data_IF_688757578392
#
_entry.id   IF_688757578392
#
_cell.length_a   1.000
_cell.length_b   1.000
_cell.length_c   1.000
_cell.angle_alpha   90.00
_cell.angle_beta   90.00
_cell.angle_gamma   90.00
#
_symmetry.space_group_name_H-M   'P 1'
#
loop_
_entity.id
_entity.type
_entity.pdbx_description
1 polymer ?
#
# COMPACT_ATOMS: atom_id res chain seq x y z
N UNK A 1 -25.47 40.83 -44.21
CA UNK A 1 -25.30 39.06 -44.37
C UNK A 1 -23.38 38.66 -44.16
N UNK A 2 -23.66 38.68 -42.16
CA UNK A 2 -23.05 37.61 -42.18
C UNK A 2 -23.05 36.16 -41.80
N UNK A 3 -21.47 35.54 -42.53
CA UNK A 3 -21.54 34.05 -42.21
C UNK A 3 -21.24 33.77 -40.64
N UNK A 4 -22.32 33.18 -40.19
CA UNK A 4 -22.25 32.10 -38.77
C UNK A 4 -20.99 30.98 -39.13
N UNK A 5 -20.16 31.39 -38.06
CA UNK A 5 -20.38 29.96 -36.82
C UNK A 5 -19.24 29.90 -35.57
N UNK A 6 -19.60 30.01 -34.94
CA UNK A 6 -18.60 29.98 -33.32
C UNK A 6 -18.78 28.63 -33.37
N UNK A 7 -17.55 28.30 -32.98
CA UNK A 7 -16.96 27.25 -32.38
C UNK A 7 -16.87 27.50 -30.82
N UNK A 8 -17.74 27.27 -30.19
CA UNK A 8 -18.04 27.67 -28.70
C UNK A 8 -17.24 26.19 -28.26
N UNK A 9 -16.12 26.69 -27.69
CA UNK A 9 -15.20 25.42 -26.99
C UNK A 9 -16.33 24.93 -25.94
N UNK A 10 -17.42 24.27 -25.92
CA UNK A 10 -17.70 23.14 -24.79
C UNK A 10 -17.06 23.18 -23.91
N UNK A 11 -16.87 23.68 -22.20
CA UNK A 11 -16.26 23.67 -20.94
C UNK A 11 -16.91 22.26 -20.81
N UNK A 12 -15.76 21.08 -21.08
CA UNK A 12 -16.38 19.79 -20.66
C UNK A 12 -16.72 20.00 -18.97
N UNK A 13 -17.72 19.42 -18.52
CA UNK A 13 -17.97 19.18 -16.89
C UNK A 13 -16.97 18.13 -16.58
N UNK A 14 -15.80 18.98 -15.83
CA UNK A 14 -14.61 17.80 -14.92
C UNK A 14 -15.48 17.30 -13.98
N UNK A 15 -16.23 16.46 -14.34
CA UNK A 15 -17.19 15.04 -13.98
C UNK A 15 -16.91 14.05 -13.77
N UNK A 16 -16.05 13.25 -12.76
CA UNK A 16 -14.97 12.18 -12.36
C UNK A 16 -13.39 12.34 -12.28
N UNK A 17 -13.40 13.35 -11.85
CA UNK A 17 -11.99 12.76 -11.19
C UNK A 17 -12.33 12.34 -9.77
N UNK A 18 -12.61 11.03 -9.55
CA UNK A 18 -12.66 10.40 -8.71
C UNK A 18 -11.45 10.65 -7.48
N UNK A 19 -11.05 10.80 -6.69
CA UNK A 19 -10.17 11.27 -5.94
C UNK A 19 -9.84 10.51 -5.49
N UNK A 20 -8.41 10.05 -4.96
CA UNK A 20 -7.69 8.83 -4.20
C UNK A 20 -8.35 9.19 -3.07
N UNK A 21 -9.15 8.29 -2.25
CA UNK A 21 -9.16 7.46 -0.64
C UNK A 21 -10.99 8.12 -0.76
N UNK A 22 -12.03 6.91 -1.01
CA UNK A 22 -13.18 6.98 -0.82
C UNK A 22 -12.52 6.43 0.66
N UNK A 23 -13.37 6.90 2.06
CA UNK A 23 -13.04 6.25 3.22
C UNK A 23 -13.32 5.08 3.11
N UNK A 24 -12.67 3.95 4.41
CA UNK A 24 -12.93 2.70 4.48
C UNK A 24 -14.47 3.30 5.32
N UNK A 25 -15.13 4.21 5.64
CA UNK A 25 -16.29 4.54 6.30
C UNK A 25 -17.43 4.11 5.31
N UNK A 26 -17.93 2.59 5.79
CA UNK A 26 -18.77 1.89 5.07
C UNK A 26 -18.72 0.78 4.43
N UNK A 27 -17.32 0.09 4.49
CA UNK A 27 -16.56 -1.26 4.12
C UNK A 27 -17.06 -2.19 5.18
N UNK A 28 -17.73 -3.44 5.24
CA UNK A 28 -18.17 -4.26 6.04
C UNK A 28 -17.29 -4.89 6.42
N UNK A 29 -16.99 -5.50 8.05
CA UNK A 29 -15.99 -6.40 8.44
C UNK A 29 -15.93 -7.16 7.37
N UNK A 30 -16.85 -7.93 7.09
CA UNK A 30 -16.50 -9.10 6.11
C UNK A 30 -15.56 -9.50 5.09
N UNK A 31 -16.24 -7.89 4.25
CA UNK A 31 -15.14 -7.32 3.31
C UNK A 31 -13.90 -7.36 3.25
N UNK A 32 -13.65 -6.32 4.51
CA UNK A 32 -11.98 -6.16 5.31
C UNK A 32 -11.55 -7.85 5.35
N UNK A 33 -12.19 -8.35 5.91
CA UNK A 33 -11.20 -9.87 6.44
C UNK A 33 -11.08 -10.31 5.04
N UNK A 34 -12.08 -10.41 3.98
CA UNK A 34 -11.33 -10.94 2.72
C UNK A 34 -10.40 -10.42 1.88
N UNK A 35 -10.58 -9.19 1.98
CA UNK A 35 -9.35 -7.81 1.51
C UNK A 35 -7.82 -8.25 2.11
N UNK A 36 -8.23 -8.38 3.52
CA UNK A 36 -7.07 -9.17 4.55
C UNK A 36 -6.20 -10.22 4.03
N UNK A 37 -7.67 -10.85 3.96
CA UNK A 37 -6.38 -12.14 3.19
C UNK A 37 -6.19 -12.56 1.76
N UNK A 38 -6.62 -11.60 0.95
CA UNK A 38 -6.00 -11.67 -0.27
C UNK A 38 -4.54 -10.97 -0.26
N UNK A 39 -4.54 -10.10 0.47
CA UNK A 39 -3.58 -9.08 0.43
C UNK A 39 -2.42 -9.71 1.50
N UNK A 40 -2.34 -10.13 2.54
CA UNK A 40 -1.28 -11.66 2.88
C UNK A 40 -1.02 -12.45 1.65
N UNK A 41 -1.74 -13.18 1.14
CA UNK A 41 -1.54 -14.13 0.46
C UNK A 41 -0.64 -13.96 -0.44
N UNK A 42 -1.31 -12.63 -1.56
CA UNK A 42 -0.25 -12.12 -2.18
C UNK A 42 1.29 -11.68 -1.90
N UNK A 43 1.33 -10.69 -0.38
CA UNK A 43 2.58 -10.51 0.05
C UNK A 43 3.46 -11.43 0.37
N UNK A 44 2.78 -12.78 0.45
CA UNK A 44 3.51 -13.87 0.86
C UNK A 44 3.99 -14.21 -0.48
N UNK A 45 3.26 -14.38 -1.40
CA UNK A 45 3.65 -15.33 -3.20
C UNK A 45 4.49 -13.62 -3.42
N UNK A 46 4.56 -12.55 -3.38
CA UNK A 46 5.88 -11.76 -3.70
C UNK A 46 7.11 -11.62 -3.04
N UNK A 47 6.96 -11.83 -1.68
CA UNK A 47 8.14 -11.77 -0.78
C UNK A 47 8.80 -13.48 -1.11
N UNK A 48 8.41 -14.33 -1.39
CA UNK A 48 8.93 -15.70 -1.90
C UNK A 48 9.31 -15.50 -3.23
N UNK A 49 8.39 -14.86 -4.11
CA UNK A 49 8.96 -14.84 -5.57
C UNK A 49 10.50 -15.03 -5.96
N UNK A 50 11.42 -14.97 -6.85
CA UNK A 50 12.38 -14.17 -7.16
C UNK A 50 12.50 -13.76 -8.72
N UNK A 51 13.50 -13.50 -9.57
CA UNK A 51 13.29 -13.51 -10.89
C UNK A 51 12.13 -14.55 -11.86
N UNK A 52 11.65 -14.47 -12.31
CA UNK A 52 11.41 -13.29 -13.11
C UNK A 52 10.86 -12.16 -12.59
N UNK A 53 10.46 -12.19 -11.38
CA UNK A 53 9.24 -11.51 -10.85
C UNK A 53 9.91 -10.02 -10.58
N UNK A 54 11.11 -10.10 -10.17
CA UNK A 54 11.60 -9.22 -9.05
C UNK A 54 13.15 -8.81 -10.22
N UNK A 55 13.49 -7.70 -10.56
CA UNK A 55 14.57 -7.32 -11.48
C UNK A 55 15.51 -6.88 -10.68
N UNK A 56 16.53 -7.12 -10.35
CA UNK A 56 17.62 -6.70 -10.10
C UNK A 56 17.52 -5.19 -10.58
N UNK A 57 18.37 -4.02 -9.72
CA UNK A 57 19.11 -3.02 -11.03
C UNK A 57 20.08 -3.16 -11.20
N UNK A 58 20.43 -2.56 -12.81
CA UNK A 58 21.99 -2.94 -13.14
C UNK A 58 23.12 -1.68 -12.54
N UNK A 59 22.21 -0.91 -12.24
CA UNK A 59 23.29 -0.17 -11.32
C UNK A 59 23.55 -0.56 -9.79
N UNK A 60 25.04 -0.59 -8.88
CA UNK A 60 25.16 -0.80 -8.48
C UNK A 60 24.66 -1.28 -6.90
N UNK A 61 25.00 -2.07 -6.18
CA UNK A 61 23.82 -2.96 -5.01
C UNK A 61 23.10 -1.34 -4.03
N UNK A 62 22.96 -0.44 -3.92
CA UNK A 62 21.88 0.50 -3.22
C UNK A 62 20.77 0.70 -3.74
N UNK A 63 20.43 0.12 -4.94
CA UNK A 63 18.89 0.42 -5.51
C UNK A 63 17.83 -1.31 -5.45
N UNK A 64 16.60 -0.77 -4.86
CA UNK A 64 16.09 -1.79 -4.92
C UNK A 64 15.79 -2.63 -5.91
N UNK A 65 15.12 -4.05 -5.63
CA UNK A 65 14.84 -4.85 -6.64
C UNK A 65 12.96 -4.11 -7.63
N UNK A 66 13.37 -3.71 -8.45
CA UNK A 66 11.64 -3.28 -8.91
C UNK A 66 10.62 -4.53 -9.82
N UNK A 67 9.15 -4.34 -9.56
CA UNK A 67 8.56 -5.16 -10.38
C UNK A 67 8.67 -5.69 -11.74
N UNK A 68 8.59 -6.70 -12.13
CA UNK A 68 8.24 -6.83 -13.51
C UNK A 68 6.64 -7.16 -13.95
N UNK A 69 6.15 -6.05 -14.20
CA UNK A 69 4.93 -5.75 -13.83
C UNK A 69 3.93 -6.66 -14.82
N UNK A 70 4.77 -7.49 -16.28
CA UNK A 70 3.71 -8.20 -17.07
C UNK A 70 4.16 -9.81 -16.18
N UNK A 71 5.53 -9.86 -15.64
CA UNK A 71 4.73 -11.55 -14.77
C UNK A 71 4.35 -11.39 -14.01
N UNK A 72 4.23 -10.31 -13.36
CA UNK A 72 3.33 -9.86 -12.19
C UNK A 72 2.10 -10.00 -12.71
N UNK A 73 1.38 -10.01 -13.85
CA UNK A 73 -0.43 -9.92 -14.13
C UNK A 73 -0.21 -11.02 -14.48
N UNK A 74 0.67 -12.02 -15.47
CA UNK A 74 0.69 -13.56 -15.45
C UNK A 74 0.52 -14.11 -14.12
N UNK A 75 1.34 -13.97 -12.98
CA UNK A 75 1.18 -14.94 -12.13
C UNK A 75 -0.17 -14.85 -11.36
N UNK A 76 -0.53 -13.33 -10.82
CA UNK A 76 -1.32 -13.04 -10.28
C UNK A 76 -2.91 -12.77 -10.90
N UNK A 77 -3.33 -13.71 -10.55
CA UNK A 77 -5.23 -13.72 -10.83
C UNK A 77 -6.44 -12.22 -10.89
N UNK A 78 -4.66 -11.38 -10.46
CA UNK A 78 -5.74 -9.79 -10.05
C UNK A 78 -5.93 -9.14 -11.54
N UNK A 79 -6.92 -8.13 -11.24
CA UNK A 79 -7.74 -7.91 -12.62
C UNK A 79 -6.52 -6.59 -13.09
N UNK A 80 -6.38 -6.15 -14.27
CA UNK A 80 -5.21 -5.12 -14.67
C UNK A 80 -5.99 -3.87 -13.83
N UNK A 81 -4.77 -2.45 -13.32
CA UNK A 81 -5.07 -1.71 -12.62
C UNK A 81 -6.18 -0.70 -13.69
N UNK A 82 -6.77 -0.15 -12.74
CA UNK A 82 -7.93 1.17 -13.36
C UNK A 82 -7.32 2.14 -14.15
N UNK A 83 -7.79 2.04 -15.53
CA UNK A 83 -7.33 3.21 -16.32
C UNK A 83 -6.77 4.89 -15.84
N UNK A 84 -5.67 4.89 -15.70
CA UNK A 84 -4.89 5.99 -16.06
C UNK A 84 -4.25 5.55 -14.13
N UNK A 85 -4.15 4.51 -13.80
CA UNK A 85 -3.06 4.28 -12.74
C UNK A 85 -2.13 3.42 -12.79
N UNK A 86 -0.91 4.04 -12.37
CA UNK A 86 0.62 2.97 -12.95
C UNK A 86 0.83 2.03 -11.48
N UNK A 87 1.00 0.92 -11.74
CA UNK A 87 1.35 0.20 -10.30
C UNK A 87 3.07 0.06 -10.40
N UNK A 88 3.67 0.73 -9.08
CA UNK A 88 5.09 0.73 -9.29
C UNK A 88 5.13 -0.33 -7.69
N UNK A 89 6.09 -1.52 -7.70
CA UNK A 89 6.25 -1.59 -6.25
C UNK A 89 8.09 -1.90 -6.66
N UNK A 90 8.43 -1.78 -5.65
CA UNK A 90 9.80 -2.09 -5.21
C UNK A 90 10.09 -2.96 -3.98
N UNK A 91 11.40 -3.66 -4.17
CA UNK A 91 11.79 -4.93 -3.22
C UNK A 91 13.05 -4.59 -2.46
N UNK A 92 13.23 -4.31 -0.77
CA UNK A 92 14.42 -4.45 -0.40
C UNK A 92 14.74 -5.62 0.54
N UNK A 93 16.23 -6.11 0.93
CA UNK A 93 16.00 -7.19 1.78
C UNK A 93 17.41 -6.50 2.64
N UNK A 94 17.49 -6.76 3.76
CA UNK A 94 18.20 -6.42 4.86
C UNK A 94 18.40 -7.43 6.27
N UNK A 95 19.12 -7.55 6.51
CA UNK A 95 19.60 -7.96 7.70
C UNK A 95 19.76 -7.06 9.31
N UNK A 96 18.36 -7.95 9.62
CA UNK A 96 18.27 -6.46 11.29
C UNK A 96 18.77 -7.43 12.21
N UNK A 97 19.56 -7.07 12.81
CA UNK A 97 20.00 -7.72 14.77
C UNK A 97 18.74 -7.15 15.73
N UNK A 98 17.91 -7.41 15.43
CA UNK A 98 16.45 -7.35 16.20
C UNK A 98 15.68 -8.92 16.02
N UNK A 99 14.95 -8.89 17.19
CA UNK A 99 13.98 -9.64 17.25
C UNK A 99 12.84 -9.89 16.54
N UNK A 100 12.40 -11.01 15.32
CA UNK A 100 11.03 -10.53 14.84
C UNK A 100 9.97 -10.31 14.97
N UNK A 101 9.94 -10.18 16.40
CA UNK A 101 8.29 -9.64 17.50
C UNK A 101 8.99 -8.11 17.31
N UNK A 102 9.73 -7.75 17.82
CA UNK A 102 10.34 -6.48 17.55
C UNK A 102 10.15 -5.53 16.45
N UNK A 103 10.39 -6.17 15.32
CA UNK A 103 10.01 -5.79 14.23
C UNK A 103 8.74 -5.02 13.89
N UNK A 104 7.80 -6.43 13.73
CA UNK A 104 6.31 -6.59 14.12
C UNK A 104 5.42 -5.56 14.96
N UNK A 105 6.23 -5.63 16.01
CA UNK A 105 5.40 -4.41 17.38
C UNK A 105 6.17 -3.09 16.95
N UNK A 106 7.50 -2.89 16.07
CA UNK A 106 7.53 -1.57 15.42
C UNK A 106 6.41 -1.19 14.44
N UNK A 107 6.30 -1.95 13.24
CA UNK A 107 5.45 -1.87 12.19
C UNK A 107 3.85 -1.79 12.79
N UNK A 108 3.33 -2.38 13.97
CA UNK A 108 1.76 -2.50 14.62
C UNK A 108 1.48 -1.18 15.67
N UNK A 109 2.50 -1.39 16.01
CA UNK A 109 2.44 0.17 17.44
C UNK A 109 2.48 1.60 16.84
N UNK A 110 1.61 2.59 17.09
CA UNK A 110 1.69 3.51 16.10
C UNK A 110 2.64 4.86 16.82
N UNK A 111 3.08 4.56 18.22
CA UNK A 111 4.63 5.80 18.07
C UNK A 111 5.56 4.78 17.96
N UNK A 112 5.72 3.88 17.59
CA UNK A 112 7.13 3.21 17.74
C UNK A 112 7.49 3.57 16.15
N UNK A 113 5.77 3.16 15.21
CA UNK A 113 5.92 3.44 13.87
C UNK A 113 6.41 4.32 13.51
N UNK A 114 5.84 5.43 13.56
CA UNK A 114 6.29 7.58 13.75
C UNK A 114 7.36 7.43 13.92
N UNK A 115 8.09 7.37 14.98
CA UNK A 115 9.38 7.44 15.64
C UNK A 115 9.96 6.99 14.76
N UNK A 116 9.91 5.20 14.10
CA UNK A 116 11.05 5.03 13.06
C UNK A 116 11.07 5.86 11.44
N UNK A 117 9.61 5.88 11.00
CA UNK A 117 9.64 6.65 9.86
C UNK A 117 8.72 8.50 9.72
N UNK A 118 9.54 8.56 10.70
CA UNK A 118 9.48 10.63 10.89
C UNK A 118 9.57 11.25 9.86
N UNK A 119 10.64 10.78 8.97
CA UNK A 119 10.89 11.39 8.03
C UNK A 119 10.41 11.41 6.85
N UNK A 120 8.99 10.28 6.68
CA UNK A 120 8.12 10.22 6.03
C UNK A 120 6.35 10.17 5.81
N UNK A 121 6.16 10.26 7.56
CA UNK A 121 5.04 10.01 8.13
C UNK A 121 4.98 11.44 9.16
N UNK A 122 4.18 12.43 9.01
CA UNK A 122 4.07 13.05 9.74
C UNK A 122 3.23 13.28 10.91
N UNK A 123 1.74 12.18 10.75
CA UNK A 123 0.84 12.04 11.59
C UNK A 123 0.39 10.71 11.00
N UNK A 124 -0.15 9.86 12.09
CA UNK A 124 -0.96 8.51 11.88
C UNK A 124 -2.04 8.69 13.38
N UNK A 125 -3.34 7.88 13.15
CA UNK A 125 -3.44 7.84 14.00
C UNK A 125 -4.81 5.84 14.16
N UNK A 126 -5.01 5.87 14.79
CA UNK A 126 -5.37 4.41 14.69
C UNK A 126 -6.90 4.43 14.93
N UNK A 127 -7.76 4.01 13.67
CA UNK A 127 -9.49 4.61 13.83
C UNK A 127 -9.99 3.32 14.48
N UNK A 128 -9.60 2.41 14.11
CA UNK A 128 -10.61 1.50 14.76
C UNK A 128 -9.79 -0.52 14.40
N UNK A 129 -9.91 -0.73 15.65
CA UNK A 129 -9.29 -2.17 15.80
C UNK A 129 -10.44 -3.18 15.27
N UNK A 130 -10.16 -3.77 14.56
CA UNK A 130 -11.07 -5.17 14.30
C UNK A 130 -11.15 -6.34 14.74
N UNK A 131 -9.93 -6.55 15.14
CA UNK A 131 -9.25 -8.10 15.87
C UNK A 131 -8.08 -7.18 16.85
N UNK A 132 -8.23 -7.22 18.12
CA UNK A 132 -7.22 -7.38 19.08
C UNK A 132 -5.82 -8.31 18.82
N UNK A 133 -6.08 -9.18 18.40
CA UNK A 133 -4.78 -10.42 17.72
C UNK A 133 -4.57 -10.50 19.31
N UNK A 134 -3.69 -11.68 19.70
CA UNK A 134 -2.69 -12.18 20.58
C UNK A 134 -1.75 -10.80 20.68
N UNK A 135 -1.55 -10.75 22.27
CA UNK A 135 -0.70 -8.90 23.02
C UNK A 135 0.57 -9.58 22.60
N UNK A 136 1.36 -10.11 23.09
CA UNK A 136 2.63 -10.66 23.43
C UNK A 136 3.10 -10.75 21.42
N UNK A 137 2.33 -11.78 20.62
CA UNK A 137 2.97 -12.03 19.59
C UNK A 137 2.28 -11.39 18.37
N UNK A 138 0.99 -10.51 18.63
CA UNK A 138 0.52 -9.54 17.60
C UNK A 138 -0.14 -10.32 16.25
N UNK A 139 -0.18 -11.69 16.86
CA UNK A 139 -1.18 -12.75 16.14
C UNK A 139 -2.08 -12.63 15.81
N UNK A 140 -2.60 -12.44 14.33
CA UNK A 140 -4.03 -12.10 13.83
C UNK A 140 -4.55 -10.59 14.29
N UNK A 141 -3.64 -9.79 14.73
CA UNK A 141 -3.67 -8.08 14.78
C UNK A 141 -4.35 -7.55 13.57
N UNK A 142 -5.26 -7.06 13.72
CA UNK A 142 -6.14 -6.17 12.62
C UNK A 142 -6.67 -5.16 12.74
N UNK A 143 -6.55 -3.88 12.38
CA UNK A 143 -6.24 -2.17 12.81
C UNK A 143 -7.15 -0.95 11.68
N UNK A 144 -7.59 -0.24 11.66
CA UNK A 144 -7.98 0.62 10.46
C UNK A 144 -6.80 1.63 11.01
N UNK A 145 -6.42 2.35 10.00
CA UNK A 145 -5.33 3.19 10.21
C UNK A 145 -5.73 4.72 9.39
N UNK A 146 -5.26 5.43 10.00
CA UNK A 146 -5.54 6.86 9.14
C UNK A 146 -3.46 7.08 8.58
N UNK A 147 -2.98 7.44 8.00
CA UNK A 147 -1.29 8.45 8.46
C UNK A 147 -1.32 9.56 7.18
N UNK A 148 -0.75 10.27 7.23
CA UNK A 148 -0.36 11.72 6.26
C UNK A 148 1.21 11.36 5.89
N UNK A 149 1.35 11.06 4.39
CA UNK A 149 2.39 10.65 4.06
C UNK A 149 3.28 12.18 3.54
N UNK A 150 4.30 12.38 3.85
CA UNK A 150 5.37 13.61 2.69
C UNK A 150 5.81 13.21 1.80
N UNK A 151 5.24 13.54 0.93
CA UNK A 151 5.60 13.13 -0.49
C UNK A 151 7.32 13.98 -0.79
N UNK A 152 8.16 13.17 -1.45
CA UNK A 152 9.71 14.26 -1.68
C UNK A 152 9.14 14.92 -2.85
N UNK A 153 8.07 15.18 -3.27
CA UNK A 153 7.90 15.82 -4.17
C UNK A 153 7.45 16.77 -4.31
N UNK A 154 7.75 18.50 -4.71
CA UNK A 154 7.35 19.31 -4.43
C UNK A 154 5.84 20.18 -4.79
N UNK A 155 5.61 19.67 -5.62
CA UNK A 155 3.91 19.97 -5.90
C UNK A 155 2.89 19.15 -5.82
N UNK A 156 3.14 18.14 -4.58
CA UNK A 156 1.88 17.43 -4.40
C UNK A 156 1.76 17.44 -2.95
N UNK A 157 0.70 18.37 -1.86
CA UNK A 157 0.26 18.19 -0.59
C UNK A 157 0.63 16.66 -0.34
N UNK A 158 0.57 17.10 1.47
CA UNK A 158 0.92 15.31 2.51
C UNK A 158 -0.62 14.70 2.16
N UNK A 159 -0.67 13.97 1.50
CA UNK A 159 -1.26 12.79 1.07
C UNK A 159 -1.67 11.82 2.41
N UNK A 160 -3.16 11.91 2.77
CA UNK A 160 -3.54 11.32 3.96
C UNK A 160 -4.22 9.78 3.06
N UNK A 161 -3.84 8.79 3.81
CA UNK A 161 -4.21 7.70 3.01
C UNK A 161 -4.88 6.38 4.47
N UNK A 162 -6.05 6.34 4.20
CA UNK A 162 -6.41 5.48 4.91
C UNK A 162 -5.97 3.77 4.84
N UNK A 163 -5.77 2.84 5.79
CA UNK A 163 -5.17 1.54 5.18
C UNK A 163 -5.81 0.78 5.99
N UNK A 164 -5.52 -0.34 5.87
CA UNK A 164 -5.82 -1.77 6.78
C UNK A 164 -4.43 -2.31 7.13
N UNK A 165 -3.99 -2.11 8.86
CA UNK A 165 -2.79 -3.24 9.17
C UNK A 165 -3.31 -4.25 9.34
N UNK A 166 -2.41 -5.19 9.45
CA UNK A 166 -2.78 -6.44 9.10
C UNK A 166 -1.15 -7.25 10.18
N UNK A 167 -1.20 -8.00 11.15
CA UNK A 167 0.00 -8.79 11.39
C UNK A 167 -0.78 -10.42 11.23
N UNK A 168 0.17 -11.34 10.69
CA UNK A 168 0.02 -13.07 10.97
C UNK A 168 1.32 -13.60 10.83
N UNK A 169 1.40 -14.51 12.13
CA UNK A 169 2.39 -15.21 12.26
C UNK A 169 2.27 -16.51 11.28
N UNK A 170 3.34 -16.87 10.52
CA UNK A 170 3.15 -17.55 9.50
C UNK A 170 4.00 -18.73 10.21
N UNK A 171 3.32 -19.81 10.23
CA UNK A 171 4.07 -21.14 11.00
C UNK A 171 5.30 -21.85 10.00
N UNK A 172 6.91 -22.57 10.77
CA UNK A 172 7.44 -22.66 10.09
C UNK A 172 7.62 -23.97 9.11
N UNK A 173 7.25 -24.11 7.93
CA UNK A 173 6.81 -25.20 7.20
C UNK A 173 5.23 -25.45 6.61
N UNK A 174 5.15 -24.87 5.62
CA UNK A 174 4.17 -25.31 4.57
C UNK A 174 4.48 -24.85 3.11
#
# INVERSE_FOLDING_TARGET
>A
MPTSTERSLMLMPSEDLLGPAHDLVGVTAKEVSSIVRRAKDELIFMATAGYPLWIASNSNAFHPETLNFGEYLRMSQRGIPAPFFQSEASRDIATIRARPITIVQTLMEIDQWLHMFCSMVTNAQTLEVLSPGEEESYKERKQVMSAEFVLTTPYMPAHEAQFVRYSHQQLDGS
#
